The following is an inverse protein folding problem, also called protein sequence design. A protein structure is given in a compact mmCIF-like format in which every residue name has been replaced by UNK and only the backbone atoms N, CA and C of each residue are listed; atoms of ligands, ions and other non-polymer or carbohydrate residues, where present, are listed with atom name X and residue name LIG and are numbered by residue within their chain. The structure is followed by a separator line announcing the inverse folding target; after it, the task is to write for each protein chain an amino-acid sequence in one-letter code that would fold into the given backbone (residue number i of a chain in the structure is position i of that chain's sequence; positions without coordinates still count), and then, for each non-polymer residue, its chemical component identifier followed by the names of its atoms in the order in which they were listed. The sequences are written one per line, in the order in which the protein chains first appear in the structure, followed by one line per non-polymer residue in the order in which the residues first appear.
data_IF_475175161637
#
_entry.id   IF_475175161637
#
_cell.length_a   1.000
_cell.length_b   1.000
_cell.length_c   1.000
_cell.angle_alpha   90.00
_cell.angle_beta   90.00
_cell.angle_gamma   90.00
#
_symmetry.space_group_name_H-M   'P 1'
#
loop_
_entity.id
_entity.type
_entity.pdbx_description
1 polymer ?
#
# COMPACT_ATOMS: atom_id res chain seq x y z
N UNK A 1 14.58 51.14 -1.36
CA UNK A 1 15.69 50.49 -0.55
C UNK A 1 14.58 50.04 0.63
N UNK A 2 14.48 48.47 0.01
CA UNK A 2 13.17 47.39 1.27
C UNK A 2 13.84 47.07 1.60
N UNK A 3 14.08 46.93 2.76
CA UNK A 3 14.48 46.01 3.99
C UNK A 3 13.73 44.92 4.23
N UNK A 4 14.50 43.90 4.13
CA UNK A 4 13.84 42.43 4.27
C UNK A 4 14.10 41.92 5.76
N UNK A 5 13.11 42.01 6.73
CA UNK A 5 13.12 41.70 7.87
C UNK A 5 13.41 40.07 7.82
N UNK A 6 14.67 39.91 8.67
CA UNK A 6 15.24 38.70 8.79
C UNK A 6 14.17 38.34 10.18
N UNK A 7 13.14 37.12 10.08
CA UNK A 7 13.15 36.38 11.00
C UNK A 7 13.53 35.00 11.29
N UNK A 8 13.92 35.77 12.25
CA UNK A 8 14.82 34.33 13.13
C UNK A 8 14.11 33.01 14.04
N UNK A 9 13.52 32.23 12.79
CA UNK A 9 13.04 31.19 13.39
C UNK A 9 13.90 30.08 13.98
N UNK A 10 14.36 30.27 15.84
CA UNK A 10 14.63 29.12 15.83
C UNK A 10 14.19 27.83 15.87
N UNK A 11 14.86 26.77 15.23
CA UNK A 11 14.45 25.71 14.78
C UNK A 11 14.67 24.66 16.20
N UNK A 12 14.03 24.74 16.93
CA UNK A 12 13.74 23.47 17.83
C UNK A 12 14.63 22.55 17.34
N UNK A 13 15.77 22.13 17.89
CA UNK A 13 16.57 20.86 17.17
C UNK A 13 15.98 19.40 18.03
N UNK A 14 15.16 18.94 17.21
CA UNK A 14 14.14 18.12 17.27
C UNK A 14 15.13 16.86 17.36
N UNK A 15 15.77 16.33 18.50
CA UNK A 15 17.08 15.01 18.72
C UNK A 15 15.64 14.25 18.79
N UNK A 16 15.03 13.36 17.24
CA UNK A 16 15.17 12.09 17.73
C UNK A 16 15.96 11.35 17.29
N UNK A 17 16.04 10.50 18.47
CA UNK A 17 16.63 9.64 18.66
C UNK A 17 17.66 9.08 17.15
N UNK A 18 18.79 9.31 17.49
CA UNK A 18 19.96 8.02 16.04
C UNK A 18 19.35 6.47 15.82
N UNK A 19 18.18 6.60 15.03
CA UNK A 19 17.88 5.38 14.19
C UNK A 19 19.50 5.52 13.51
N UNK A 20 20.27 4.00 14.08
CA UNK A 20 21.58 4.26 13.68
C UNK A 20 21.94 4.11 11.79
N UNK A 21 22.96 4.53 11.49
CA UNK A 21 22.97 4.28 9.64
C UNK A 21 22.86 3.32 9.36
N UNK A 22 23.01 2.08 10.62
CA UNK A 22 23.25 0.48 9.69
C UNK A 22 22.10 0.12 9.58
N UNK A 23 20.75 0.66 9.75
CA UNK A 23 19.91 -0.26 9.20
C UNK A 23 19.53 -0.09 7.64
N UNK A 24 19.71 1.14 7.57
CA UNK A 24 19.42 1.60 5.80
C UNK A 24 20.28 1.13 5.19
N UNK A 25 21.11 0.32 5.13
CA UNK A 25 21.89 -0.51 4.04
C UNK A 25 21.33 -1.85 4.31
N UNK A 26 20.73 -2.39 5.32
CA UNK A 26 19.92 -3.76 5.63
C UNK A 26 18.78 -3.92 4.38
N UNK A 27 18.67 -5.20 3.68
CA UNK A 27 18.24 -6.20 3.19
C UNK A 27 16.54 -5.96 4.12
N UNK A 28 15.47 -5.80 3.87
CA UNK A 28 14.44 -5.89 4.98
C UNK A 28 13.21 -6.15 4.07
N UNK A 29 12.56 -7.26 4.78
CA UNK A 29 11.31 -7.73 4.04
C UNK A 29 10.11 -6.78 4.56
N UNK A 30 9.16 -6.90 3.45
CA UNK A 30 8.11 -5.55 2.94
C UNK A 30 6.88 -6.37 2.97
N UNK A 31 6.04 -6.14 3.42
CA UNK A 31 4.37 -7.12 2.46
C UNK A 31 3.22 -5.82 2.51
N UNK A 32 2.37 -5.79 1.77
CA UNK A 32 1.46 -4.81 0.73
C UNK A 32 0.76 -5.68 0.38
N UNK A 33 -0.63 -4.69 -0.23
CA UNK A 33 -1.43 -5.29 -0.63
C UNK A 33 -1.56 -5.84 -2.05
N UNK A 34 -0.76 -4.57 -3.10
CA UNK A 34 -0.21 -4.46 -4.37
C UNK A 34 1.06 -4.72 -4.57
N UNK A 35 1.88 -5.06 -5.58
CA UNK A 35 3.18 -4.83 -6.13
C UNK A 35 3.55 -3.33 -6.12
N UNK A 36 2.75 -3.02 -5.58
CA UNK A 36 3.25 -0.49 -5.73
C UNK A 36 3.45 -0.44 -4.14
N UNK A 37 2.53 -0.99 -3.58
CA UNK A 37 1.92 -0.18 -2.32
C UNK A 37 2.44 -1.49 -1.26
N UNK A 38 3.89 -0.83 -0.53
CA UNK A 38 4.35 -1.97 0.43
C UNK A 38 4.05 -1.15 1.78
N UNK A 39 2.98 -1.50 2.59
CA UNK A 39 2.71 -0.82 3.81
C UNK A 39 2.76 -1.55 5.63
N UNK A 40 3.40 -2.54 5.18
CA UNK A 40 3.81 -3.20 6.66
C UNK A 40 5.02 -3.84 6.00
N UNK A 41 5.80 -3.36 7.70
CA UNK A 41 7.24 -4.10 7.24
C UNK A 41 8.39 -2.37 8.21
N UNK A 42 9.71 -2.59 8.22
CA UNK A 42 10.33 -3.69 7.80
C UNK A 42 10.35 -4.20 8.27
N UNK A 43 10.60 -5.66 8.10
CA UNK A 43 10.80 -7.05 8.94
C UNK A 43 12.28 -7.83 8.92
N UNK A 44 12.96 -8.05 9.86
CA UNK A 44 13.93 -9.10 10.31
C UNK A 44 14.14 -10.31 8.84
N UNK A 45 12.66 -11.00 8.53
CA UNK A 45 12.60 -12.14 8.00
C UNK A 45 11.27 -12.44 6.97
N UNK A 46 11.93 -13.42 6.34
CA UNK A 46 10.26 -13.33 5.45
C UNK A 46 9.04 -14.00 6.35
N UNK A 47 9.34 -14.93 6.94
CA UNK A 47 8.17 -15.41 8.00
C UNK A 47 7.71 -14.17 8.99
N UNK A 48 7.93 -13.43 9.34
CA UNK A 48 7.69 -12.06 9.95
C UNK A 48 6.79 -11.08 8.83
N UNK A 49 7.22 -11.63 7.73
CA UNK A 49 6.57 -10.62 6.96
C UNK A 49 5.05 -10.86 6.51
N UNK A 50 4.99 -12.17 6.50
CA UNK A 50 4.05 -13.10 6.19
C UNK A 50 3.00 -13.19 7.39
N UNK A 51 3.53 -13.08 8.61
CA UNK A 51 2.95 -12.74 9.62
C UNK A 51 2.22 -11.77 10.02
N UNK A 52 2.92 -10.96 9.64
CA UNK A 52 2.52 -9.54 9.39
C UNK A 52 1.25 -8.97 8.60
N UNK A 53 1.99 -9.53 7.78
CA UNK A 53 0.90 -9.20 6.40
C UNK A 53 -0.67 -9.69 6.06
N UNK A 54 -0.76 -11.14 7.11
CA UNK A 54 -1.85 -11.77 7.24
C UNK A 54 -2.51 -10.94 8.29
N UNK A 55 -1.88 -10.59 9.50
CA UNK A 55 -3.05 -9.13 10.46
C UNK A 55 -3.48 -8.48 9.59
N UNK A 56 -2.26 -7.82 8.24
CA UNK A 56 -3.16 -6.32 7.77
C UNK A 56 -3.33 -6.40 6.34
N UNK A 57 -3.79 -8.07 6.01
CA UNK A 57 -4.25 -7.79 4.39
C UNK A 57 -5.20 -9.17 4.28
N UNK A 58 -6.44 -9.18 4.42
CA UNK A 58 -7.49 -10.72 4.23
C UNK A 58 -7.43 -10.87 3.29
N UNK A 59 -7.58 -10.11 2.05
CA UNK A 59 -7.40 -10.93 0.58
C UNK A 59 -6.47 -11.32 -0.32
N UNK A 60 -5.29 -11.76 0.54
CA UNK A 60 -3.81 -11.54 0.08
C UNK A 60 -2.81 -10.66 0.10
N UNK A 61 -2.15 -10.97 -0.16
CA UNK A 61 -0.78 -9.77 -0.07
C UNK A 61 0.38 -9.96 -1.02
N UNK A 62 1.27 -8.91 -1.46
CA UNK A 62 2.58 -9.24 -1.73
C UNK A 62 3.59 -9.00 -0.89
N UNK A 63 4.69 -9.48 -0.93
CA UNK A 63 5.84 -9.42 -0.24
C UNK A 63 6.92 -9.41 -1.18
N UNK A 64 7.68 -8.59 -0.49
CA UNK A 64 8.96 -8.69 -1.44
C UNK A 64 10.47 -8.05 -0.24
N UNK A 65 11.49 -8.44 -0.88
CA UNK A 65 12.94 -7.85 -0.32
C UNK A 65 13.42 -6.56 0.04
N UNK A 66 13.89 -5.62 0.35
CA UNK A 66 14.00 -4.70 -0.58
C UNK A 66 15.02 -3.65 0.49
N UNK A 67 15.28 -3.18 0.09
CA UNK A 67 16.78 -2.17 0.16
C UNK A 67 15.93 -1.06 0.29
N UNK A 68 15.57 -0.17 1.75
CA UNK A 68 15.76 1.35 1.66
C UNK A 68 16.50 2.23 0.89
N UNK A 69 15.48 2.86 0.24
CA UNK A 69 16.60 4.11 -0.47
C UNK A 69 16.17 5.39 0.18
N UNK A 70 16.78 6.66 0.68
CA UNK A 70 17.04 7.63 0.14
C UNK A 70 15.99 8.28 -0.65
N UNK A 71 14.87 9.68 -0.53
CA UNK A 71 13.92 9.83 -1.34
C UNK A 71 14.84 10.49 -2.65
N UNK A 72 15.22 10.47 -3.80
CA UNK A 72 15.73 11.46 -4.96
C UNK A 72 14.38 11.54 -6.02
N UNK A 73 14.51 12.72 -6.25
CA UNK A 73 13.60 13.16 -7.16
C UNK A 73 14.62 13.35 -8.78
N UNK A 74 13.45 13.19 -9.89
CA UNK A 74 14.43 12.37 -11.44
C UNK A 74 13.32 13.97 -12.25
N UNK A 75 14.62 15.32 -12.58
CA UNK A 75 14.22 16.11 -13.64
C UNK A 75 13.53 15.28 -14.58
N UNK A 76 13.92 13.98 -14.97
CA UNK A 76 13.44 13.43 -15.98
C UNK A 76 12.08 13.25 -16.23
N UNK A 77 11.97 12.61 -15.71
CA UNK A 77 10.27 11.90 -14.56
C UNK A 77 9.43 12.99 -14.59
N UNK A 78 9.90 14.47 -13.67
CA UNK A 78 9.44 14.93 -13.84
C UNK A 78 8.67 16.47 -14.54
N UNK A 79 9.57 16.73 -15.49
CA UNK A 79 9.33 16.81 -16.67
C UNK A 79 8.59 15.77 -17.74
N UNK A 80 7.98 14.79 -17.96
CA UNK A 80 7.33 13.28 -18.48
C UNK A 80 6.29 13.36 -17.89
N UNK A 81 5.89 13.53 -16.71
CA UNK A 81 4.79 13.48 -15.92
C UNK A 81 3.83 15.00 -16.31
N UNK A 82 4.73 16.10 -16.32
CA UNK A 82 4.07 17.43 -16.60
C UNK A 82 4.14 17.54 -18.23
N UNK A 83 4.51 16.55 -18.98
CA UNK A 83 4.13 16.83 -20.43
C UNK A 83 2.84 16.08 -20.49
N UNK A 84 2.60 14.79 -19.80
CA UNK A 84 1.47 13.65 -19.94
C UNK A 84 0.06 13.94 -18.76
N UNK A 85 0.42 14.00 -18.11
CA UNK A 85 -0.73 14.97 -17.04
C UNK A 85 -1.26 16.28 -17.51
N UNK A 86 -0.60 17.20 -17.85
CA UNK A 86 -1.15 18.52 -17.85
C UNK A 86 -1.97 18.51 -19.66
N UNK A 87 -2.69 17.60 -19.62
CA UNK A 87 -3.63 17.47 -20.89
C UNK A 87 -4.49 18.70 -21.63
N UNK A 88 -4.60 19.83 -20.43
CA UNK A 88 -5.23 21.04 -21.12
C UNK A 88 -4.70 22.04 -21.93
N UNK A 89 -2.82 22.02 -22.05
CA UNK A 89 -2.20 22.63 -22.84
C UNK A 89 -1.37 21.89 -24.09
N UNK A 90 -2.04 20.54 -24.47
CA UNK A 90 -1.45 19.53 -25.18
C UNK A 90 -1.88 20.26 -26.41
N UNK A 91 -1.10 20.54 -27.18
CA UNK A 91 -1.01 20.70 -28.81
C UNK A 91 -0.31 19.25 -29.73
N UNK A 92 -1.67 18.17 -29.82
CA UNK A 92 -1.53 17.25 -30.01
C UNK A 92 -0.92 17.05 -32.06
N UNK A 93 -0.15 18.40 -32.64
CA UNK A 93 0.32 18.20 -33.83
C UNK A 93 1.51 18.40 -33.39
N UNK A 94 2.05 18.59 -31.82
CA UNK A 94 3.59 19.23 -31.99
C UNK A 94 4.09 17.24 -31.49
N UNK A 95 5.59 17.10 -32.13
CA UNK A 95 6.65 15.96 -31.74
C UNK A 95 7.08 16.27 -30.25
N UNK A 96 7.41 15.00 -29.54
CA UNK A 96 8.17 14.66 -28.84
C UNK A 96 8.48 16.41 -27.76
N UNK A 97 8.80 16.54 -27.00
CA UNK A 97 9.86 17.41 -26.73
C UNK A 97 10.99 17.46 -27.36
N UNK A 98 11.83 18.04 -28.43
CA UNK A 98 13.34 17.90 -28.50
C UNK A 98 14.04 17.90 -27.58
N UNK A 99 14.77 17.05 -26.67
CA UNK A 99 15.50 16.90 -25.24
C UNK A 99 17.10 16.57 -26.06
N UNK A 100 17.45 17.29 -27.13
CA UNK A 100 18.87 17.44 -27.26
C UNK A 100 19.57 19.04 -27.63
N UNK A 101 20.80 18.59 -27.40
CA UNK A 101 21.43 20.27 -27.30
C UNK A 101 21.00 21.21 -25.82
N UNK A 102 20.91 22.21 -26.09
CA UNK A 102 20.97 22.74 -25.10
C UNK A 102 20.10 22.72 -23.95
N UNK A 103 18.49 21.53 -24.66
CA UNK A 103 18.05 20.98 -23.23
C UNK A 103 18.59 20.02 -22.39
N UNK A 104 19.26 19.53 -22.35
CA UNK A 104 20.28 18.68 -21.83
C UNK A 104 21.08 19.40 -20.82
N UNK A 105 21.45 20.68 -21.28
CA UNK A 105 21.88 21.83 -20.02
C UNK A 105 21.05 21.71 -19.15
N UNK A 106 19.60 22.08 -19.72
CA UNK A 106 18.66 22.28 -18.53
C UNK A 106 17.64 21.27 -17.67
N UNK A 107 17.59 20.39 -18.27
CA UNK A 107 17.57 19.11 -17.65
C UNK A 107 18.96 18.84 -16.77
N UNK A 108 19.89 18.93 -16.79
CA UNK A 108 21.21 18.81 -15.92
C UNK A 108 21.01 19.63 -14.89
N UNK A 109 20.79 21.35 -14.87
CA UNK A 109 20.63 22.42 -14.28
C UNK A 109 19.80 22.05 -13.86
N UNK A 110 18.52 21.56 -14.04
CA UNK A 110 17.01 21.07 -12.88
C UNK A 110 17.67 19.72 -12.05
N UNK A 111 18.50 19.10 -12.50
CA UNK A 111 18.44 17.98 -11.57
C UNK A 111 18.79 17.99 -10.79
N UNK A 112 20.23 19.26 -10.75
CA UNK A 112 21.46 19.57 -9.89
C UNK A 112 20.19 20.16 -8.86
N UNK A 113 19.78 21.26 -8.92
CA UNK A 113 18.57 21.68 -8.35
C UNK A 113 17.88 20.86 -6.90
N UNK A 114 17.04 19.52 -8.00
CA UNK A 114 16.61 18.69 -7.57
C UNK A 114 17.20 17.94 -6.06
N UNK A 115 18.50 17.24 -6.66
CA UNK A 115 19.53 16.91 -5.78
C UNK A 115 20.03 18.13 -4.45
N UNK A 116 20.08 19.14 -4.78
CA UNK A 116 20.40 20.40 -3.68
C UNK A 116 19.61 20.34 -2.40
N UNK A 117 18.21 20.57 -3.38
CA UNK A 117 16.65 20.90 -2.06
C UNK A 117 16.84 19.32 -1.84
N UNK A 118 16.83 18.15 -2.02
CA UNK A 118 16.84 16.92 -1.49
C UNK A 118 17.97 16.28 -0.41
N UNK A 119 19.03 17.41 -0.57
CA UNK A 119 20.03 16.91 0.57
C UNK A 119 19.59 17.90 1.34
N UNK A 120 19.24 19.02 1.54
CA UNK A 120 18.84 20.16 2.46
C UNK A 120 17.63 19.45 3.22
N UNK A 121 16.92 18.99 2.32
CA UNK A 121 15.70 19.51 3.30
C UNK A 121 14.69 17.65 2.98
N UNK A 122 15.78 16.75 2.49
CA UNK A 122 15.35 15.38 2.05
C UNK A 122 14.72 14.16 3.53
N UNK A 123 15.19 15.37 4.60
CA UNK A 123 14.69 14.21 6.08
C UNK A 123 13.29 14.98 6.49
N UNK A 124 12.80 15.99 5.55
CA UNK A 124 11.39 16.49 6.42
C UNK A 124 10.38 15.02 5.47
N UNK A 125 10.86 14.36 4.57
CA UNK A 125 10.16 13.32 4.04
C UNK A 125 9.85 11.81 4.90
N UNK A 126 8.90 11.82 5.74
CA UNK A 126 8.56 10.40 6.22
C UNK A 126 8.86 9.23 4.81
N UNK A 127 9.99 8.52 4.38
CA UNK A 127 9.83 7.93 2.84
C UNK A 127 9.61 6.56 3.91
N UNK A 128 8.69 5.75 4.69
CA UNK A 128 8.83 4.37 4.67
C UNK A 128 8.68 3.38 3.63
N UNK A 129 8.99 3.82 2.26
CA UNK A 129 7.85 2.94 1.31
C UNK A 129 9.21 3.26 -0.04
N UNK A 130 9.75 4.10 -0.23
CA UNK A 130 10.67 4.19 -0.68
C UNK A 130 12.13 3.10 -0.81
N UNK A 131 12.30 2.33 -1.73
CA UNK A 131 13.32 1.32 -2.33
C UNK A 131 14.09 1.94 -3.44
N UNK A 132 15.19 1.33 -3.01
CA UNK A 132 16.32 1.61 -4.08
C UNK A 132 16.18 0.79 -5.32
N UNK A 133 16.59 -1.12 -4.36
CA UNK A 133 16.53 -2.03 -5.19
C UNK A 133 15.51 -2.69 -4.23
N UNK A 134 15.07 -3.93 -5.08
CA UNK A 134 14.15 -4.74 -4.93
C UNK A 134 14.32 -6.16 -5.23
N UNK A 135 14.21 -6.97 -4.62
CA UNK A 135 14.31 -8.97 -4.77
C UNK A 135 13.26 -9.83 -3.88
N UNK A 136 13.33 -10.79 -4.49
CA UNK A 136 12.64 -12.35 -4.10
C UNK A 136 11.02 -11.92 -3.88
N UNK A 137 10.52 -11.22 -4.42
CA UNK A 137 9.08 -10.67 -4.94
C UNK A 137 7.72 -12.27 -4.71
N UNK A 138 6.84 -12.11 -4.03
CA UNK A 138 5.79 -13.07 -3.75
C UNK A 138 4.34 -12.58 -3.42
N UNK A 139 3.30 -13.35 -4.06
CA UNK A 139 2.30 -13.18 -3.71
C UNK A 139 1.63 -14.40 -3.03
N UNK A 140 1.43 -13.85 -1.95
CA UNK A 140 0.92 -14.69 -0.09
C UNK A 140 -0.51 -14.77 -0.58
N UNK A 141 -0.78 -15.72 -0.57
CA UNK A 141 -2.69 -16.21 -0.78
C UNK A 141 -3.21 -15.67 0.32
N UNK A 142 -4.52 -14.96 0.67
CA UNK A 142 -5.21 -14.98 1.43
C UNK A 142 -5.11 -16.34 2.50
N UNK A 143 -4.78 -16.43 3.92
CA UNK A 143 -4.80 -17.83 4.47
C UNK A 143 -6.98 -17.64 4.15
N UNK A 144 -7.01 -18.68 3.68
CA UNK A 144 -8.30 -19.18 4.31
C UNK A 144 -8.24 -19.10 5.33
N UNK A 145 -8.82 -18.83 6.13
CA UNK A 145 -9.22 -19.74 7.26
C UNK A 145 -10.00 -21.19 7.16
N UNK A 146 -8.46 -21.60 6.96
CA UNK A 146 -9.47 -23.27 7.05
C UNK A 146 -10.38 -22.94 8.16
N UNK A 147 -12.01 -22.93 8.06
CA UNK A 147 -12.64 -23.07 8.85
C UNK A 147 -12.17 -24.69 9.60
N UNK A 148 -11.90 -24.07 11.09
CA UNK A 148 -11.18 -25.33 11.71
C UNK A 148 -12.54 -26.49 11.74
N UNK A 149 -11.81 -27.56 11.80
CA UNK A 149 -12.62 -28.91 11.43
C UNK A 149 -13.84 -28.39 12.16
N UNK A 150 -15.31 -28.47 11.67
CA UNK A 150 -16.50 -27.99 11.99
C UNK A 150 -16.76 -28.43 13.07
N UNK A 151 -16.91 -27.51 14.35
CA UNK A 151 -17.54 -28.26 15.88
C UNK A 151 -18.54 -29.50 15.35
N UNK A 152 -18.69 -30.70 16.57
CA UNK A 152 -19.31 -31.50 15.84
C UNK A 152 -20.87 -30.77 16.29
N UNK A 153 -21.09 -29.42 16.39
CA UNK A 153 -22.16 -28.62 16.44
C UNK A 153 -22.73 -28.19 15.55
N UNK A 154 -21.68 -27.42 14.58
CA UNK A 154 -22.01 -26.97 13.51
C UNK A 154 -21.88 -28.39 12.29
N UNK A 155 -21.20 -29.09 12.52
CA UNK A 155 -21.29 -30.56 11.24
C UNK A 155 -23.20 -30.63 11.28
N UNK A 156 -23.69 -30.64 12.55
CA UNK A 156 -25.11 -31.43 12.29
C UNK A 156 -26.05 -30.04 12.51
N UNK A 157 -25.59 -28.81 12.40
CA UNK A 157 -26.66 -27.86 11.88
C UNK A 157 -26.15 -27.80 10.30
N UNK A 158 -25.41 -27.95 9.93
CA UNK A 158 -25.31 -28.38 8.33
C UNK A 158 -26.33 -29.23 7.55
N UNK A 159 -25.53 -30.64 8.29
CA UNK A 159 -26.54 -31.58 8.27
C UNK A 159 -27.62 -31.81 8.16
N UNK A 160 -28.56 -30.88 9.17
CA UNK A 160 -29.58 -30.53 9.45
C UNK A 160 -30.61 -29.89 8.30
N UNK A 161 -29.48 -28.76 8.17
CA UNK A 161 -29.69 -27.76 7.06
C UNK A 161 -29.83 -28.49 5.44
N UNK A 162 -28.93 -29.71 5.49
CA UNK A 162 -28.91 -30.14 4.13
C UNK A 162 -30.22 -31.63 4.16
N UNK A 163 -30.74 -31.90 5.50
CA UNK A 163 -31.77 -32.54 5.62
C UNK A 163 -33.25 -31.80 5.41
N UNK A 164 -33.18 -30.69 5.77
CA UNK A 164 -34.29 -29.87 5.18
C UNK A 164 -34.96 -28.91 4.11
N UNK A 165 -32.99 -28.96 3.22
CA UNK A 165 -33.05 -28.53 1.95
C UNK A 165 -33.45 -29.57 1.06
N UNK A 166 -33.61 -31.11 1.20
CA UNK A 166 -33.75 -32.15 0.82
C UNK A 166 -35.28 -32.30 1.00
N UNK A 167 -35.72 -32.48 1.94
CA UNK A 167 -37.26 -32.19 2.58
C UNK A 167 -37.95 -31.48 1.34
N UNK A 168 -37.61 -30.36 1.03
CA UNK A 168 -38.23 -29.68 -0.15
C UNK A 168 -39.39 -28.57 0.98
N UNK A 169 -39.20 -28.47 2.03
CA UNK A 169 -40.04 -27.54 2.94
C UNK A 169 -39.23 -26.52 2.68
N UNK A 170 -40.03 -25.46 1.94
CA UNK A 170 -40.10 -24.04 2.07
C UNK A 170 -40.07 -23.46 3.40
N UNK A 171 -38.95 -23.45 4.44
CA UNK A 171 -39.25 -22.78 5.89
C UNK A 171 -38.96 -21.37 5.80
N UNK A 172 -40.36 -21.08 6.34
CA UNK A 172 -40.39 -19.96 6.46
C UNK A 172 -40.33 -19.24 7.86
N UNK A 173 -39.27 -18.87 8.37
CA UNK A 173 -38.82 -18.49 10.02
C UNK A 173 -39.48 -16.96 10.08
N UNK A 174 -40.51 -16.99 10.90
CA UNK A 174 -40.61 -15.32 11.16
C UNK A 174 -39.90 -15.10 12.67
N UNK A 175 -39.11 -14.31 13.27
CA UNK A 175 -38.46 -13.97 14.08
C UNK A 175 -38.83 -12.56 14.32
N UNK A 176 -39.91 -11.87 14.99
CA UNK A 176 -40.35 -10.59 14.67
C UNK A 176 -39.46 -9.55 13.96
N UNK A 177 -39.55 -9.18 13.03
CA UNK A 177 -39.14 -7.65 11.96
C UNK A 177 -38.23 -8.59 11.26
N UNK A 178 -37.68 -9.92 11.32
CA UNK A 178 -36.45 -10.15 9.82
C UNK A 178 -36.82 -11.38 9.07
N UNK A 179 -37.30 -11.33 7.72
CA UNK A 179 -37.70 -12.54 7.16
C UNK A 179 -36.40 -12.97 6.29
N UNK A 180 -35.98 -14.15 6.78
CA UNK A 180 -34.72 -14.57 5.52
C UNK A 180 -35.52 -15.62 4.72
N UNK A 181 -35.15 -14.84 3.35
CA UNK A 181 -35.58 -16.06 2.60
C UNK A 181 -34.40 -16.75 1.82
N UNK A 182 -34.33 -18.35 2.41
CA UNK A 182 -33.07 -19.34 1.88
C UNK A 182 -33.70 -19.85 0.75
N UNK A 183 -32.95 -19.32 -0.62
CA UNK A 183 -32.85 -19.85 -1.73
C UNK A 183 -31.66 -20.45 -1.79
N UNK A 184 -32.13 -21.84 -2.37
CA UNK A 184 -30.99 -22.97 -2.51
C UNK A 184 -30.12 -22.89 -3.11
N UNK A 185 -29.81 -21.90 -3.69
CA UNK A 185 -27.66 -21.12 -4.14
C UNK A 185 -27.37 -20.25 -3.69
N UNK A 186 -26.51 -20.07 -2.91
CA UNK A 186 -25.34 -19.42 -2.32
C UNK A 186 -26.33 -18.93 -1.12
N UNK A 187 -26.00 -19.56 0.53
CA UNK A 187 -25.89 -18.92 1.52
C UNK A 187 -24.86 -17.75 1.61
N UNK A 188 -24.55 -16.77 1.74
CA UNK A 188 -23.94 -15.55 1.52
C UNK A 188 -24.16 -15.21 3.11
N UNK A 189 -23.11 -15.60 4.28
CA UNK A 189 -23.31 -14.82 5.19
C UNK A 189 -22.72 -13.23 5.52
N UNK A 190 -23.34 -12.40 5.37
CA UNK A 190 -23.21 -11.40 5.96
C UNK A 190 -23.29 -10.67 7.36
N UNK A 191 -22.00 -10.40 8.08
CA UNK A 191 -21.67 -10.18 9.64
C UNK A 191 -22.21 -8.94 9.61
N UNK A 192 -23.17 -8.47 10.08
CA UNK A 192 -23.42 -7.00 10.27
C UNK A 192 -23.30 -6.62 11.76
N UNK A 193 -22.29 -6.34 12.31
CA UNK A 193 -21.85 -5.82 13.47
C UNK A 193 -22.95 -4.69 14.16
N UNK A 194 -23.86 -5.04 15.04
CA UNK A 194 -24.81 -3.97 15.24
C UNK A 194 -24.13 -3.24 16.45
N UNK A 195 -23.82 -1.95 16.38
CA UNK A 195 -22.87 -1.09 17.36
C UNK A 195 -23.77 -0.58 18.41
N UNK A 196 -22.96 -0.78 19.73
CA UNK A 196 -23.76 -0.42 20.53
C UNK A 196 -23.29 1.61 21.25
#
# INVERSE_FOLDING_TARGET
MIQFHQEGAALANNQRGGKSMTDANAWKWWAGRDEEWFDVGPCDTREQAIEEGHASHEDGFHIIEALPGDLKFSAARMIDDQYYEADDLFDFDHTEPDRSGPHQEADAELQALLDAWTEKWGHTFVTPTMFRATRNGEHVRARYLEAGPLSADEEADLTALDALSKAGDSMTLDEGSRRYTLNARRVHFARESAGA
#
